data_IF_272047161348
#
_entry.id   IF_272047161348
#
_cell.length_a   1.000
_cell.length_b   1.000
_cell.length_c   1.000
_cell.angle_alpha   90.00
_cell.angle_beta   90.00
_cell.angle_gamma   90.00
#
_symmetry.space_group_name_H-M   'P 1'
#
loop_
_entity.id
_entity.type
_entity.pdbx_description
1 polymer ?
#
# COMPACT_ATOMS: atom_id res chain seq x y z
N UNK A 1 31.95 6.28 -5.01
CA UNK A 1 32.04 7.51 -4.24
C UNK A 1 30.64 8.39 -4.99
N UNK A 2 29.59 8.02 -5.19
CA UNK A 2 28.83 8.64 -6.35
C UNK A 2 29.12 10.70 -6.05
N UNK A 3 29.77 10.78 -6.43
CA UNK A 3 29.75 12.69 -6.95
C UNK A 3 28.23 13.56 -6.63
N UNK A 4 28.45 13.56 -5.09
CA UNK A 4 27.44 14.82 -4.73
C UNK A 4 26.86 15.42 -5.49
N UNK A 5 25.56 15.85 -6.19
CA UNK A 5 25.74 16.23 -7.42
C UNK A 5 24.72 17.77 -6.93
N UNK A 6 25.75 18.30 -7.18
CA UNK A 6 25.52 20.06 -7.26
C UNK A 6 24.41 20.61 -6.55
N UNK A 7 24.47 20.96 -5.26
CA UNK A 7 23.82 22.33 -4.64
C UNK A 7 22.11 22.33 -4.75
N UNK A 8 21.56 21.72 -4.84
CA UNK A 8 20.16 21.78 -4.59
C UNK A 8 19.98 22.07 -2.85
N UNK A 9 19.39 22.89 -2.48
CA UNK A 9 18.66 23.18 -1.27
C UNK A 9 17.92 21.91 -0.87
N UNK A 10 18.19 21.21 0.27
CA UNK A 10 17.83 19.92 0.37
C UNK A 10 16.53 20.16 0.74
N UNK A 11 15.59 20.80 1.31
CA UNK A 11 13.89 21.28 0.94
C UNK A 11 13.46 21.56 0.02
N UNK A 12 14.21 21.84 -1.22
CA UNK A 12 13.76 21.86 -2.19
C UNK A 12 13.41 20.44 -3.08
N UNK A 13 14.59 19.66 -2.79
CA UNK A 13 15.20 18.31 -2.95
C UNK A 13 13.38 17.55 -2.21
N UNK A 14 13.17 17.77 -0.72
CA UNK A 14 12.37 17.04 -0.19
C UNK A 14 10.96 17.61 -0.77
N UNK A 15 10.87 18.85 -1.35
CA UNK A 15 9.65 19.24 -1.77
C UNK A 15 9.18 18.63 -3.02
N UNK A 16 10.19 18.53 -4.13
CA UNK A 16 9.98 17.50 -5.15
C UNK A 16 10.00 16.53 -5.10
N UNK A 17 9.80 14.78 -3.80
CA UNK A 17 9.93 14.22 -3.27
C UNK A 17 8.21 14.34 -2.85
N UNK A 18 7.82 14.91 -2.05
CA UNK A 18 6.48 14.98 -1.75
C UNK A 18 5.89 15.56 -2.69
N UNK A 19 5.98 15.96 -3.46
CA UNK A 19 5.09 16.64 -5.33
C UNK A 19 4.51 15.08 -5.88
N UNK A 20 5.79 14.36 -5.67
CA UNK A 20 5.87 13.18 -6.88
C UNK A 20 5.29 12.13 -6.26
N UNK A 21 5.34 11.89 -4.97
CA UNK A 21 4.73 10.92 -3.59
C UNK A 21 3.44 11.29 -3.86
N UNK A 22 2.26 12.47 -3.97
CA UNK A 22 1.44 12.72 -4.12
C UNK A 22 0.36 12.84 -5.13
N UNK A 23 1.69 12.63 -5.77
CA UNK A 23 1.00 12.53 -7.52
C UNK A 23 0.96 10.81 -7.88
N UNK A 24 2.33 9.46 -7.48
CA UNK A 24 1.54 8.77 -7.94
C UNK A 24 1.08 7.87 -6.87
N UNK A 25 1.06 7.88 -5.42
CA UNK A 25 0.58 7.44 -4.54
C UNK A 25 -1.11 7.92 -4.43
N UNK A 26 -2.13 7.25 -3.51
CA UNK A 26 -3.26 7.69 -2.64
C UNK A 26 -2.96 6.89 -1.72
N UNK A 27 -3.20 7.40 -0.42
CA UNK A 27 -4.00 6.56 0.73
C UNK A 27 -5.38 7.24 1.13
N UNK A 28 -5.67 8.15 0.21
CA UNK A 28 -7.16 8.23 0.41
C UNK A 28 -8.41 7.46 -0.86
N UNK A 29 -9.34 7.49 -0.11
CA UNK A 29 -10.73 6.75 -0.77
C UNK A 29 -12.04 8.22 -0.99
N UNK A 30 -12.61 8.33 -2.07
CA UNK A 30 -14.18 8.62 -2.18
C UNK A 30 -15.45 7.82 -1.85
N UNK A 31 -15.28 7.46 -0.57
CA UNK A 31 -15.98 6.23 -0.21
C UNK A 31 -17.25 6.57 -0.53
N UNK A 32 -17.85 7.54 -0.96
CA UNK A 32 -19.02 8.32 -1.23
C UNK A 32 -19.42 7.63 -2.37
N UNK A 33 -18.80 7.78 -3.47
CA UNK A 33 -18.59 7.55 -4.98
C UNK A 33 -18.68 6.54 -5.19
N UNK A 34 -17.87 5.89 -4.11
CA UNK A 34 -17.59 4.05 -4.83
C UNK A 34 -18.81 3.50 -4.01
N UNK A 35 -19.50 4.07 -2.50
CA UNK A 35 -20.61 3.47 -2.33
C UNK A 35 -21.88 3.31 -3.27
N UNK A 36 -21.99 4.83 -4.02
CA UNK A 36 -23.27 4.99 -4.89
C UNK A 36 -23.24 3.47 -6.16
N UNK A 37 -21.90 3.16 -6.56
CA UNK A 37 -21.77 2.24 -7.59
C UNK A 37 -21.40 0.75 -7.15
N UNK A 38 -21.09 0.31 -6.20
CA UNK A 38 -20.92 -0.95 -5.61
C UNK A 38 -21.46 -2.09 -6.07
N UNK A 39 -22.49 -2.27 -6.02
CA UNK A 39 -24.08 -2.83 -5.80
C UNK A 39 -24.12 -2.78 -7.18
N UNK A 40 -24.13 -2.18 -8.43
CA UNK A 40 -24.60 -2.21 -9.64
C UNK A 40 -23.02 -2.78 -10.98
N UNK A 41 -21.85 -2.93 -10.15
CA UNK A 41 -20.78 -2.99 -10.71
C UNK A 41 -19.62 -4.24 -9.92
N UNK A 42 -19.06 -4.92 -10.67
CA UNK A 42 -18.07 -5.50 -9.93
C UNK A 42 -17.18 -5.28 -10.77
N UNK A 43 -16.09 -5.71 -9.84
CA UNK A 43 -14.11 -4.68 -10.78
C UNK A 43 -13.47 -5.69 -11.34
N UNK A 44 -14.35 -6.91 -11.76
CA UNK A 44 -13.92 -7.70 -12.92
C UNK A 44 -14.29 -7.62 -14.07
N UNK A 45 -15.41 -6.43 -14.44
CA UNK A 45 -16.23 -6.26 -14.97
C UNK A 45 -15.81 -5.82 -16.73
N UNK A 46 -16.22 -6.61 -17.88
CA UNK A 46 -15.28 -5.87 -18.97
C UNK A 46 -15.81 -4.29 -19.20
N UNK A 47 -14.20 -4.01 -19.50
CA UNK A 47 -13.76 -2.79 -19.43
C UNK A 47 -13.74 -2.10 -21.05
N UNK A 48 -13.55 -3.00 -22.05
CA UNK A 48 -13.28 -3.16 -23.39
C UNK A 48 -13.45 -1.83 -24.22
N UNK A 49 -14.88 -1.66 -23.86
CA UNK A 49 -15.36 -0.46 -24.41
C UNK A 49 -14.64 0.77 -23.94
N UNK A 50 -14.56 0.91 -22.65
CA UNK A 50 -13.95 2.15 -21.93
C UNK A 50 -12.72 2.70 -22.68
N UNK A 51 -11.90 1.45 -22.66
CA UNK A 51 -10.41 1.72 -23.31
C UNK A 51 -10.06 1.54 -24.80
N UNK A 52 -11.50 1.33 -25.37
CA UNK A 52 -11.20 1.53 -26.92
C UNK A 52 -11.19 2.79 -27.51
N UNK A 53 -11.60 3.93 -26.08
CA UNK A 53 -11.59 5.05 -26.84
C UNK A 53 -11.07 5.84 -25.58
N UNK A 54 -9.81 7.04 -25.87
CA UNK A 54 -9.13 7.40 -25.17
C UNK A 54 -9.33 8.39 -24.51
N UNK A 55 -10.50 9.32 -25.16
CA UNK A 55 -11.06 10.69 -24.81
C UNK A 55 -12.01 10.11 -23.70
N UNK A 56 -12.83 9.52 -23.74
CA UNK A 56 -13.70 8.59 -22.66
C UNK A 56 -12.87 8.19 -21.76
N UNK A 57 -11.61 7.12 -21.88
CA UNK A 57 -11.35 6.85 -20.56
C UNK A 57 -10.38 7.92 -20.23
N UNK A 58 -9.94 8.79 -20.72
CA UNK A 58 -9.29 10.17 -20.06
C UNK A 58 -9.86 10.56 -19.00
N UNK A 59 -11.17 11.32 -19.54
CA UNK A 59 -12.70 11.48 -18.57
C UNK A 59 -13.11 10.74 -17.47
N UNK A 60 -12.62 9.39 -18.12
CA UNK A 60 -13.37 8.56 -16.62
C UNK A 60 -12.05 8.12 -15.66
N UNK A 61 -11.24 8.21 -15.82
CA UNK A 61 -10.30 7.45 -15.03
C UNK A 61 -9.99 7.52 -13.90
N UNK A 62 -10.27 8.64 -13.10
CA UNK A 62 -10.07 9.09 -11.82
C UNK A 62 -11.23 8.21 -10.94
N UNK A 63 -12.12 8.25 -11.46
CA UNK A 63 -13.98 7.60 -11.22
C UNK A 63 -13.73 6.17 -11.44
N UNK A 64 -13.09 5.86 -12.67
CA UNK A 64 -12.09 4.02 -12.63
C UNK A 64 -11.36 4.01 -11.40
N UNK A 65 -10.70 4.29 -11.30
CA UNK A 65 -9.46 4.39 -10.38
C UNK A 65 -10.03 4.10 -9.02
N UNK A 66 -10.77 5.51 -8.52
CA UNK A 66 -11.39 5.63 -7.39
C UNK A 66 -12.26 4.25 -7.14
N UNK A 67 -13.14 3.61 -8.34
CA UNK A 67 -13.59 2.40 -8.54
C UNK A 67 -13.36 0.95 -7.92
N UNK A 68 -12.07 1.17 -8.17
CA UNK A 68 -11.66 -0.57 -8.59
C UNK A 68 -10.58 -0.58 -6.98
N UNK A 69 -10.13 0.87 -6.45
CA UNK A 69 -9.71 1.25 -5.24
C UNK A 69 -10.67 0.79 -4.17
N UNK A 70 -12.16 1.67 -4.51
CA UNK A 70 -13.04 0.96 -3.03
C UNK A 70 -13.08 -0.31 -3.11
N UNK A 71 -13.31 -1.32 -4.26
CA UNK A 71 -13.43 -2.42 -4.72
C UNK A 71 -12.73 -3.36 -3.87
N UNK A 72 -10.89 -3.16 -3.86
CA UNK A 72 -9.89 -3.99 -3.54
C UNK A 72 -8.66 -3.34 -2.41
N UNK A 73 -8.65 -1.93 -2.33
CA UNK A 73 -7.41 -1.23 -1.16
C UNK A 73 -8.56 -1.23 0.16
N UNK A 74 -9.92 -1.12 0.34
CA UNK A 74 -10.31 -1.70 1.42
C UNK A 74 -10.41 -2.74 2.20
N UNK A 75 -9.42 -2.49 3.19
CA UNK A 75 -9.20 -3.65 4.45
C UNK A 75 -10.09 -4.21 5.69
N UNK A 76 -9.95 -5.34 5.38
CA UNK A 76 -11.68 -5.85 5.56
C UNK A 76 -10.64 -7.70 6.24
N UNK A 77 -10.92 -7.13 7.65
CA UNK A 77 -10.31 -7.88 8.98
C UNK A 77 -10.73 -9.32 8.52
N UNK A 78 -9.73 -10.28 8.55
CA UNK A 78 -9.70 -11.67 8.50
C UNK A 78 -9.04 -12.20 9.41
N UNK A 79 -9.34 -13.63 9.65
CA UNK A 79 -8.41 -14.97 10.54
C UNK A 79 -7.00 -14.32 10.07
N UNK A 80 -6.63 -14.02 9.01
CA UNK A 80 -4.94 -13.95 9.13
C UNK A 80 -4.31 -12.37 9.49
N UNK A 81 -5.47 -11.71 9.87
CA UNK A 81 -4.90 -10.32 10.67
C UNK A 81 -4.61 -10.56 11.81
N UNK A 82 -5.15 -11.95 12.71
CA UNK A 82 -4.91 -11.84 14.03
C UNK A 82 -4.06 -13.17 14.18
N UNK A 83 -3.43 -13.76 13.13
CA UNK A 83 -2.24 -15.32 13.08
C UNK A 83 -1.12 -14.72 14.51
N UNK A 84 -0.35 -13.60 14.38
CA UNK A 84 0.26 -12.90 15.39
C UNK A 84 0.32 -12.95 16.29
N UNK A 85 -0.81 -11.72 16.57
CA UNK A 85 -1.60 -11.43 18.06
C UNK A 85 -2.12 -12.43 18.65
N UNK A 86 -2.40 -13.58 18.58
CA UNK A 86 -2.49 -14.38 19.15
C UNK A 86 -1.28 -15.15 20.08
N UNK A 87 -0.31 -14.96 19.93
CA UNK A 87 0.89 -15.45 20.59
C UNK A 87 1.23 -15.26 21.50
N UNK A 88 1.76 -16.52 22.54
CA UNK A 88 2.21 -15.86 24.50
C UNK A 88 3.07 -14.47 24.53
N UNK A 89 3.62 -13.89 23.47
CA UNK A 89 5.00 -12.98 23.63
C UNK A 89 4.32 -11.33 23.92
N UNK A 90 5.01 -11.10 24.80
CA UNK A 90 4.27 -9.94 25.41
C UNK A 90 4.19 -8.76 24.18
N UNK A 91 5.50 -8.80 23.32
CA UNK A 91 5.41 -7.72 22.12
C UNK A 91 4.52 -7.59 21.24
N UNK A 92 3.52 -9.42 21.46
CA UNK A 92 2.40 -9.18 20.32
C UNK A 92 1.03 -8.39 20.92
N UNK A 93 1.06 -7.92 22.30
CA UNK A 93 -0.14 -7.66 22.48
C UNK A 93 0.06 -5.94 23.05
N UNK A 94 1.23 -5.34 22.45
CA UNK A 94 1.73 -4.35 22.05
C UNK A 94 1.16 -3.63 21.45
N UNK A 95 1.11 -4.68 19.50
CA UNK A 95 0.70 -4.23 18.21
C UNK A 95 -0.84 -4.60 18.41
N UNK A 96 -1.82 -3.80 17.76
CA UNK A 96 -2.74 -3.92 17.59
C UNK A 96 -3.01 -5.32 16.73
N UNK A 97 -4.54 -5.99 17.17
CA UNK A 97 -4.88 -7.17 16.64
C UNK A 97 -4.96 -7.71 15.20
N UNK A 98 -4.35 -6.57 14.20
CA UNK A 98 -4.47 -6.61 13.02
C UNK A 98 -2.55 -6.70 12.21
N UNK A 99 -2.09 -7.87 12.37
CA UNK A 99 -1.03 -7.94 11.59
C UNK A 99 -0.52 -6.70 10.74
N UNK A 100 -1.39 -6.07 10.15
CA UNK A 100 -1.46 -4.65 9.26
C UNK A 100 -1.28 -3.77 9.76
N UNK A 101 -1.63 -3.54 11.31
CA UNK A 101 -1.67 -2.54 11.96
C UNK A 101 -2.89 -1.55 11.18
N UNK A 102 -3.59 -2.12 10.75
CA UNK A 102 -5.30 -1.42 10.61
C UNK A 102 -6.09 -1.27 11.92
N UNK A 103 -6.59 0.10 11.89
CA UNK A 103 -6.65 0.81 11.33
C UNK A 103 -5.57 1.90 11.30
N UNK A 104 -4.83 2.62 10.16
CA UNK A 104 -3.80 3.40 10.40
C UNK A 104 -3.89 4.95 10.75
N UNK A 105 -3.10 5.39 11.55
CA UNK A 105 -2.75 6.68 11.77
C UNK A 105 -3.60 7.72 10.61
N UNK A 106 -4.59 8.42 10.65
CA UNK A 106 -4.41 9.63 9.25
C UNK A 106 -3.23 10.54 9.93
N UNK A 107 -3.05 11.34 8.65
CA UNK A 107 -1.78 12.12 8.18
C UNK A 107 -2.70 13.16 7.39
N UNK A 108 -2.28 14.29 8.02
CA UNK A 108 -2.89 15.39 6.83
C UNK A 108 -2.42 16.01 6.17
N UNK A 109 -1.30 16.15 6.13
CA UNK A 109 -0.21 16.44 4.84
C UNK A 109 0.92 14.99 4.52
N UNK A 110 1.36 15.05 3.31
CA UNK A 110 2.47 14.37 3.32
C UNK A 110 3.94 15.22 3.60
N UNK A 111 4.67 14.58 4.61
CA UNK A 111 5.96 15.06 5.15
C UNK A 111 7.13 14.28 5.36
N UNK A 112 8.10 14.99 5.43
CA UNK A 112 9.09 14.20 6.31
C UNK A 112 9.14 14.37 8.03
N UNK A 113 9.55 13.48 8.75
CA UNK A 113 9.68 13.76 9.92
C UNK A 113 10.79 14.26 10.35
N UNK A 114 11.24 14.90 11.73
CA UNK A 114 12.17 14.78 11.76
C UNK A 114 14.03 14.13 11.86
N UNK A 115 13.33 12.63 11.94
CA UNK A 115 14.16 11.15 12.06
C UNK A 115 14.22 11.15 10.14
N UNK A 116 13.90 11.87 9.50
CA UNK A 116 13.77 11.79 7.97
C UNK A 116 12.85 10.72 7.57
N UNK A 117 12.27 9.74 7.94
CA UNK A 117 10.68 9.14 8.04
C UNK A 117 10.15 10.05 7.12
N UNK A 118 9.41 9.22 5.48
CA UNK A 118 8.39 10.56 5.04
C UNK A 118 6.79 9.55 5.06
N UNK A 119 6.08 10.91 5.79
CA UNK A 119 4.53 9.92 5.86
C UNK A 119 4.05 10.46 4.67
N UNK A 120 2.89 9.87 4.42
CA UNK A 120 1.79 10.09 3.29
C UNK A 120 0.79 10.53 3.90
N UNK A 121 -0.07 11.70 3.19
CA UNK A 121 -1.07 12.21 3.57
C UNK A 121 -2.09 10.89 3.47
N UNK A 122 -3.05 10.68 4.70
CA UNK A 122 -3.96 9.39 4.86
C UNK A 122 -5.33 10.18 5.40
N UNK A 123 -6.49 10.31 4.68
CA UNK A 123 -7.46 10.43 4.76
C UNK A 123 -8.53 9.18 5.04
N UNK A 124 -8.26 8.25 4.40
CA UNK A 124 -8.88 6.49 5.19
C UNK A 124 -8.26 5.78 5.63
N UNK A 125 -8.43 5.43 7.14
CA UNK A 125 -8.06 4.54 8.33
C UNK A 125 -7.94 2.84 7.62
N UNK A 126 -8.70 2.86 6.87
CA UNK A 126 -8.76 1.51 6.17
C UNK A 126 -8.38 1.02 5.12
N UNK A 127 -7.72 2.37 4.11
CA UNK A 127 -7.37 1.44 3.04
C UNK A 127 -5.82 1.69 2.99
N UNK A 128 -5.45 0.67 1.76
CA UNK A 128 -4.41 0.46 1.43
C UNK A 128 -3.62 1.58 0.59
N UNK A 129 -2.38 1.78 1.00
CA UNK A 129 -1.52 2.90 -0.13
C UNK A 129 -1.91 1.90 -1.81
N UNK A 130 -2.68 3.07 -2.32
CA UNK A 130 -2.75 2.24 -4.09
C UNK A 130 -2.33 3.24 -4.97
N UNK A 131 -2.15 3.21 -5.92
CA UNK A 131 -1.66 3.70 -7.51
C UNK A 131 -2.69 3.89 -8.61
N UNK A 132 -3.21 4.77 -8.90
CA UNK A 132 -4.20 4.82 -9.70
C UNK A 132 -4.35 3.92 -11.06
N UNK A 133 -3.20 3.85 -11.70
CA UNK A 133 -2.65 3.61 -12.96
C UNK A 133 -2.44 1.82 -12.94
N UNK A 134 -2.04 1.46 -11.63
CA UNK A 134 -1.90 0.15 -11.23
C UNK A 134 -3.54 -0.45 -10.55
N UNK A 135 -4.09 0.54 -9.82
CA UNK A 135 -5.55 0.05 -9.63
C UNK A 135 -6.73 -0.32 -11.24
N UNK A 136 -6.04 0.65 -11.76
CA UNK A 136 -7.22 0.27 -13.02
C UNK A 136 -6.87 -0.72 -13.83
N UNK A 137 -5.60 -0.86 -14.10
CA UNK A 137 -4.96 -1.80 -15.19
C UNK A 137 -5.25 -3.28 -14.64
N UNK A 138 -4.87 -3.40 -12.98
CA UNK A 138 -4.58 -4.79 -12.79
C UNK A 138 -6.05 -5.05 -11.78
N UNK A 139 -6.92 -4.39 -11.69
CA UNK A 139 -7.98 -4.48 -10.38
C UNK A 139 -8.22 -5.20 -9.48
N UNK A 140 -6.88 -5.62 -8.70
CA UNK A 140 -7.14 -6.61 -7.83
C UNK A 140 -6.07 -5.43 -6.56
N UNK A 141 -6.02 -6.49 -5.65
CA UNK A 141 -5.39 -5.63 -4.48
C UNK A 141 -4.31 -5.61 -4.56
N UNK A 142 -3.16 -4.62 -4.24
CA UNK A 142 -2.04 -4.01 -3.80
C UNK A 142 -1.26 -3.47 -2.83
N UNK A 143 -0.11 -3.66 -2.79
CA UNK A 143 0.33 -2.64 -1.41
C UNK A 143 1.92 -1.99 -1.95
N UNK A 144 1.89 -0.78 -2.20
CA UNK A 144 2.89 -0.26 -2.76
C UNK A 144 3.91 1.04 -1.67
N UNK A 145 5.04 0.71 -1.79
CA UNK A 145 5.44 1.42 -0.77
C UNK A 145 6.78 1.93 -1.93
N UNK A 146 7.25 3.79 -1.52
CA UNK A 146 8.14 4.38 -1.77
C UNK A 146 9.20 3.98 -0.67
N UNK A 147 10.34 3.79 -1.48
CA UNK A 147 11.89 3.89 -0.36
C UNK A 147 12.97 4.66 -0.92
N UNK A 148 12.78 5.31 -0.11
CA UNK A 148 13.65 7.07 -0.08
C UNK A 148 14.27 7.42 1.44
N UNK A 149 14.36 6.38 2.00
CA UNK A 149 15.02 6.33 3.20
C UNK A 149 16.05 5.39 4.02
N UNK A 150 16.95 5.80 4.28
CA UNK A 150 17.86 4.65 4.74
C UNK A 150 17.23 3.99 5.56
N UNK A 151 16.39 3.80 6.35
CA UNK A 151 15.58 3.54 7.80
C UNK A 151 14.45 2.19 6.65
N UNK A 152 13.75 2.75 5.76
CA UNK A 152 13.09 1.75 4.94
C UNK A 152 14.01 0.97 3.90
N UNK A 153 14.96 1.46 3.39
CA UNK A 153 15.95 0.74 2.43
C UNK A 153 16.59 -0.61 3.15
N UNK A 154 17.01 -0.36 4.49
CA UNK A 154 17.56 -1.64 5.65
C UNK A 154 16.29 -2.37 5.64
N UNK A 155 15.40 -1.76 6.36
CA UNK A 155 14.21 -2.88 6.81
C UNK A 155 14.06 -3.74 5.49
N UNK A 156 13.98 -2.73 3.93
CA UNK A 156 13.73 -4.11 3.29
C UNK A 156 14.68 -5.15 2.83
N UNK A 157 16.03 -4.67 3.00
CA UNK A 157 17.24 -5.67 2.42
C UNK A 157 17.04 -6.99 3.99
N UNK A 158 16.48 -6.53 5.23
CA UNK A 158 16.46 -7.30 6.23
C UNK A 158 15.20 -8.42 5.56
N UNK A 159 14.35 -8.05 5.14
CA UNK A 159 13.15 -8.65 5.11
C UNK A 159 13.41 -9.40 3.42
N UNK A 160 13.27 -9.25 2.24
CA UNK A 160 14.37 -9.66 1.38
C UNK A 160 15.02 -11.02 1.32
N UNK A 161 16.30 -10.93 2.50
CA UNK A 161 16.96 -11.53 2.74
C UNK A 161 16.66 -12.39 3.55
N UNK A 162 15.38 -12.45 4.84
CA UNK A 162 14.87 -13.21 5.02
C UNK A 162 13.97 -14.44 4.56
N UNK A 163 13.53 -13.65 3.57
CA UNK A 163 12.84 -14.63 2.83
C UNK A 163 13.69 -15.63 1.56
N UNK A 164 14.76 -14.77 1.04
CA UNK A 164 15.63 -15.75 0.84
C UNK A 164 15.79 -16.79 1.21
N UNK A 165 16.56 -16.80 2.45
CA UNK A 165 17.37 -17.37 2.81
C UNK A 165 15.89 -18.65 4.01
N UNK A 166 14.70 -18.55 3.86
CA UNK A 166 13.81 -18.88 4.74
C UNK A 166 14.11 -20.31 4.17
N UNK A 167 14.55 -21.09 4.90
CA UNK A 167 14.69 -22.27 5.28
C UNK A 167 13.39 -23.15 5.05
N UNK A 168 13.37 -24.07 3.68
CA UNK A 168 11.53 -24.58 3.76
C UNK A 168 12.03 -26.10 4.69
N UNK A 169 11.36 -25.50 6.01
CA UNK A 169 10.92 -26.86 6.63
C UNK A 169 10.90 -28.44 5.90
N UNK A 170 12.05 -28.86 6.35
CA UNK A 170 12.28 -30.59 5.11
C UNK A 170 10.93 -31.34 5.23
N UNK A 171 11.07 -31.77 4.39
CA UNK A 171 9.82 -32.28 4.18
C UNK A 171 9.36 -33.35 5.28
N UNK A 172 10.22 -34.17 6.16
CA UNK A 172 9.77 -35.15 7.23
C UNK A 172 8.95 -34.45 8.21
N UNK A 173 9.79 -33.41 8.40
CA UNK A 173 8.70 -32.60 9.66
C UNK A 173 7.28 -32.11 9.40
N UNK A 174 7.04 -31.59 7.92
CA UNK A 174 5.22 -31.88 7.41
C UNK A 174 4.70 -32.92 7.99
N UNK A 175 5.37 -34.26 7.52
CA UNK A 175 4.68 -35.34 8.25
C UNK A 175 4.86 -35.78 9.16
N UNK A 176 5.72 -35.37 10.06
CA UNK A 176 5.58 -35.91 11.43
C UNK A 176 4.40 -34.65 12.09
N UNK A 177 4.16 -33.63 11.89
CA UNK A 177 3.17 -32.94 12.28
C UNK A 177 1.43 -32.92 11.84
N UNK A 178 1.59 -34.21 10.89
CA UNK A 178 0.32 -34.79 10.33
C UNK A 178 -0.27 -35.98 10.51
N UNK A 179 0.69 -36.28 11.12
CA UNK A 179 0.29 -38.18 11.74
C UNK A 179 0.47 -37.83 13.61
#
# INVERSE_FOLDING_TARGET
>A
MVPDTEGEDQATCRDRIIQYIDSVFSEDLDQEAFCAVQAERSVTSDISSLLGNREQFSAAFDEEANFCAGATQIHTHSPTCVKYSLSKDKRAKKRGLCRFQVPWRLVEKTAFTADGVLHIRRRHSMVSRWNKAIAVWLRHNHDISFIATQRKTMALVYYITNYATKVEDPVWKRVVAAA
#
